data_IF_278775670173
#
_entry.id   IF_278775670173
#
_cell.length_a   1.000
_cell.length_b   1.000
_cell.length_c   1.000
_cell.angle_alpha   90.00
_cell.angle_beta   90.00
_cell.angle_gamma   90.00
#
_symmetry.space_group_name_H-M   'P 1'
#
loop_
_entity.id
_entity.type
_entity.pdbx_description
1 polymer ?
#
# COMPACT_ATOMS: atom_id res chain seq x y z
N UNK A 1 18.44 6.46 -8.97
CA UNK A 1 17.76 6.66 -8.28
C UNK A 1 16.21 6.80 -8.18
N UNK A 2 15.62 6.95 -7.28
CA UNK A 2 14.36 7.22 -6.84
C UNK A 2 13.71 8.81 -6.35
N UNK A 3 13.22 9.46 -7.58
CA UNK A 3 12.89 11.02 -7.32
C UNK A 3 11.45 10.84 -6.14
N UNK A 4 11.63 11.25 -4.97
CA UNK A 4 10.25 11.55 -4.16
C UNK A 4 10.10 12.74 -4.15
N UNK A 5 8.84 12.99 -4.47
CA UNK A 5 8.20 14.24 -3.95
C UNK A 5 7.80 15.30 -3.01
N UNK A 6 8.37 16.07 -2.79
CA UNK A 6 7.93 16.43 -1.30
C UNK A 6 7.00 16.74 -0.98
N UNK A 7 6.04 16.12 0.26
CA UNK A 7 4.66 15.91 0.66
C UNK A 7 3.87 14.96 0.10
N UNK A 8 4.74 14.25 -0.61
CA UNK A 8 3.92 12.69 -1.53
C UNK A 8 4.25 11.21 -0.78
N UNK A 9 4.17 11.41 0.88
CA UNK A 9 4.08 10.34 1.35
C UNK A 9 3.48 8.52 0.35
N UNK A 10 2.66 8.93 -0.18
CA UNK A 10 2.08 7.78 -1.23
C UNK A 10 3.23 7.26 -2.33
N UNK A 11 4.10 8.36 -2.15
CA UNK A 11 5.23 7.82 -3.83
C UNK A 11 6.45 7.37 -2.36
N UNK A 12 6.16 6.67 -1.42
CA UNK A 12 7.59 6.49 -0.53
C UNK A 12 6.96 5.08 0.54
N UNK A 13 7.24 3.93 -0.60
CA UNK A 13 6.76 2.99 -0.04
C UNK A 13 7.13 2.31 1.84
N UNK A 14 8.40 3.17 1.62
CA UNK A 14 9.18 2.89 3.15
C UNK A 14 7.96 3.04 4.60
N UNK A 15 7.26 4.71 4.02
CA UNK A 15 6.20 5.23 5.13
C UNK A 15 5.35 3.77 5.52
N UNK A 16 4.61 2.87 4.20
CA UNK A 16 4.19 1.91 4.61
C UNK A 16 4.39 0.88 5.44
N UNK A 17 5.77 0.81 5.25
CA UNK A 17 6.54 -0.28 6.17
C UNK A 17 6.60 -0.34 7.75
N UNK A 18 6.90 2.10 8.14
CA UNK A 18 7.03 1.96 9.20
C UNK A 18 5.56 2.36 9.79
N UNK A 19 4.49 2.53 9.00
CA UNK A 19 2.71 2.62 9.84
C UNK A 19 2.64 0.99 9.74
N UNK A 20 3.03 -0.28 9.27
CA UNK A 20 2.69 -1.04 9.76
C UNK A 20 3.63 -1.50 11.11
N UNK A 21 4.86 -1.39 10.90
CA UNK A 21 5.66 -1.39 12.87
C UNK A 21 4.98 -0.44 13.45
N UNK A 22 4.70 0.84 13.31
CA UNK A 22 4.00 1.46 14.36
C UNK A 22 2.54 0.80 14.74
N UNK A 23 1.83 0.54 14.27
CA UNK A 23 0.75 -0.01 14.74
C UNK A 23 1.05 -1.63 15.34
N UNK A 24 2.02 -2.28 14.60
CA UNK A 24 2.37 -3.18 15.67
C UNK A 24 3.00 -3.28 16.89
N UNK A 25 3.55 -2.25 17.25
CA UNK A 25 4.19 -1.49 18.62
C UNK A 25 3.52 -1.15 19.35
N UNK A 26 2.25 -0.25 18.54
CA UNK A 26 1.11 -0.11 19.70
C UNK A 26 0.35 -1.00 19.85
N UNK A 27 -0.22 -1.88 19.48
CA UNK A 27 -0.74 -3.71 19.77
C UNK A 27 -0.21 -4.23 20.68
N UNK A 28 1.21 -4.13 20.56
CA UNK A 28 2.28 -4.74 21.68
C UNK A 28 3.00 -4.08 22.44
N UNK A 29 2.68 -2.68 23.19
CA UNK A 29 3.48 -1.70 23.95
C UNK A 29 3.40 -1.80 24.77
N UNK A 30 3.60 -1.98 26.48
CA UNK A 30 3.35 -1.25 27.52
C UNK A 30 3.88 0.03 28.18
N UNK A 31 3.97 0.99 26.92
CA UNK A 31 3.98 2.39 26.92
C UNK A 31 5.71 2.56 27.98
N UNK A 32 6.36 1.62 27.68
CA UNK A 32 7.64 1.77 28.28
C UNK A 32 8.86 1.80 27.18
N UNK A 33 9.47 2.83 27.44
CA UNK A 33 10.71 3.08 25.99
C UNK A 33 12.26 2.08 26.17
N UNK A 34 12.23 0.65 27.34
CA UNK A 34 13.23 -0.03 27.08
C UNK A 34 11.94 -0.89 26.14
N UNK A 35 11.11 -1.55 25.99
CA UNK A 35 9.93 -2.51 25.31
C UNK A 35 10.39 -2.04 24.00
N UNK A 36 9.81 -0.64 23.83
CA UNK A 36 9.83 0.14 22.48
C UNK A 36 10.95 -0.39 21.48
N UNK A 37 11.92 0.12 22.54
CA UNK A 37 13.71 -0.24 22.56
C UNK A 37 13.50 -1.89 21.73
N UNK A 38 12.98 -2.24 22.63
CA UNK A 38 12.86 -4.16 22.38
C UNK A 38 12.67 -4.53 20.66
N UNK A 39 11.29 -4.07 21.12
CA UNK A 39 10.88 -4.42 20.27
C UNK A 39 10.85 -3.71 18.59
N UNK A 40 11.13 -2.72 18.47
CA UNK A 40 11.47 -2.13 17.49
C UNK A 40 12.76 -2.99 16.43
N UNK A 41 13.59 -3.51 17.02
CA UNK A 41 14.79 -4.51 16.92
C UNK A 41 14.28 -5.82 16.82
N UNK A 42 13.25 -6.01 17.16
CA UNK A 42 12.83 -7.38 17.07
C UNK A 42 12.74 -7.88 16.06
N UNK A 43 13.39 -9.21 15.47
CA UNK A 43 12.79 -10.17 14.53
C UNK A 43 11.42 -10.51 14.47
N UNK A 44 10.65 -10.55 15.37
CA UNK A 44 8.94 -10.73 14.80
C UNK A 44 8.56 -9.58 14.33
N UNK A 45 8.74 -8.44 14.24
CA UNK A 45 8.33 -7.36 13.53
C UNK A 45 8.87 -7.59 11.89
N UNK A 46 10.01 -7.76 11.89
CA UNK A 46 10.71 -8.25 10.23
C UNK A 46 10.07 -9.49 9.95
N UNK A 47 10.08 -10.21 10.68
CA UNK A 47 9.37 -11.79 10.35
C UNK A 47 8.26 -11.53 10.26
N UNK A 48 6.72 -10.94 10.82
CA UNK A 48 5.90 -10.40 10.92
C UNK A 48 5.75 -9.74 9.07
N UNK A 49 6.68 -9.56 8.69
CA UNK A 49 6.64 -8.64 7.23
C UNK A 49 6.74 -10.13 5.97
N UNK A 50 5.84 -10.87 5.10
CA UNK A 50 6.28 -10.95 4.26
C UNK A 50 6.90 -10.31 3.33
N UNK A 51 7.38 -10.52 2.26
CA UNK A 51 8.25 -10.17 1.12
C UNK A 51 6.83 -9.94 0.33
N UNK A 52 5.35 -10.30 0.48
CA UNK A 52 4.42 -10.00 -0.48
C UNK A 52 3.75 -8.64 -0.62
N UNK A 53 3.87 -8.27 0.86
CA UNK A 53 3.46 -7.06 1.34
C UNK A 53 4.41 -5.96 0.92
N UNK A 54 6.08 -5.96 1.06
CA UNK A 54 6.93 -4.70 0.64
C UNK A 54 6.47 -5.05 -1.06
N UNK A 55 6.45 -6.19 -1.56
CA UNK A 55 5.89 -6.07 -3.44
C UNK A 55 4.43 -5.28 -3.65
N UNK A 56 3.53 -5.98 -2.71
CA UNK A 56 2.24 -4.50 -2.76
C UNK A 56 2.66 -3.43 -2.74
N UNK A 57 3.19 -2.72 -1.58
CA UNK A 57 3.57 -1.22 -1.08
C UNK A 57 3.84 -0.82 -2.66
N UNK A 58 4.90 -1.48 -3.29
CA UNK A 58 5.94 -0.72 -4.26
C UNK A 58 4.71 -0.75 -5.39
N UNK A 59 4.27 -1.62 -6.19
CA UNK A 59 2.94 -2.05 -6.82
C UNK A 59 1.81 -0.77 -6.49
N UNK A 60 1.55 -0.52 -5.25
CA UNK A 60 0.71 0.81 -5.23
C UNK A 60 1.23 1.97 -5.26
N UNK A 61 2.28 2.10 -5.07
CA UNK A 61 3.17 3.04 -5.29
C UNK A 61 3.29 3.46 -6.78
N UNK A 62 3.64 2.58 -7.56
CA UNK A 62 3.54 2.64 -9.16
C UNK A 62 2.28 3.43 -9.53
N UNK A 63 1.63 2.43 -8.96
CA UNK A 63 -0.08 3.21 -9.59
C UNK A 63 -0.21 4.83 -9.15
N UNK A 64 0.39 5.05 -8.13
CA UNK A 64 -0.12 6.95 -7.68
C UNK A 64 1.06 7.04 -8.97
N UNK A 65 2.08 6.95 -9.40
CA UNK A 65 2.95 7.27 -10.36
C UNK A 65 2.37 7.62 -11.45
N UNK A 66 1.41 6.13 -11.85
CA UNK A 66 1.03 6.60 -13.28
C UNK A 66 -0.39 7.56 -13.11
N UNK A 67 -0.61 7.64 -12.14
CA UNK A 67 -2.08 8.36 -11.57
C UNK A 67 -1.37 9.89 -11.72
N UNK A 68 -0.50 10.22 -11.28
CA UNK A 68 0.11 11.87 -11.46
C UNK A 68 0.82 11.65 -12.76
N UNK A 69 1.34 10.83 -13.52
CA UNK A 69 2.03 11.24 -15.03
C UNK A 69 0.53 11.73 -15.56
N UNK A 70 -0.50 11.14 -15.54
CA UNK A 70 -1.60 11.57 -16.18
C UNK A 70 -2.00 12.97 -15.72
N UNK A 71 -1.53 14.15 -15.10
CA UNK A 71 -1.90 15.15 -14.52
C UNK A 71 -2.71 15.51 -13.99
N UNK A 72 -3.64 14.56 -13.31
CA UNK A 72 -4.81 14.15 -12.32
C UNK A 72 -4.41 14.76 -11.07
N UNK A 73 -5.49 15.32 -10.52
CA UNK A 73 -5.51 16.29 -9.38
C UNK A 73 -5.56 14.88 -8.06
N UNK A 74 -5.31 15.36 -7.00
CA UNK A 74 -5.31 14.53 -5.90
C UNK A 74 -5.81 13.25 -5.95
N UNK A 75 -7.54 14.13 -5.26
CA UNK A 75 -8.62 13.43 -5.63
C UNK A 75 -8.87 12.71 -6.51
N UNK A 76 -8.74 13.00 -7.95
CA UNK A 76 -9.05 12.23 -9.11
C UNK A 76 -7.58 11.26 -9.08
N UNK A 77 -6.71 11.36 -9.05
CA UNK A 77 -5.78 10.32 -8.67
C UNK A 77 -6.58 8.92 -7.57
N UNK A 78 -6.34 9.59 -6.40
CA UNK A 78 -6.91 8.94 -5.55
C UNK A 78 -7.85 7.47 -5.93
N UNK A 79 -8.91 8.34 -6.57
CA UNK A 79 -10.08 7.59 -7.25
C UNK A 79 -9.54 6.48 -8.27
N UNK A 80 -9.01 6.65 -9.27
CA UNK A 80 -8.06 5.87 -10.07
C UNK A 80 -7.33 4.94 -8.90
N UNK A 81 -6.24 5.32 -7.98
CA UNK A 81 -5.47 4.14 -7.59
C UNK A 81 -6.63 2.58 -6.83
N UNK A 82 -8.03 3.87 -6.06
CA UNK A 82 -8.64 2.96 -5.36
C UNK A 82 -9.69 2.14 -6.66
N UNK A 83 -9.66 2.47 -7.74
CA UNK A 83 -9.73 0.98 -8.86
C UNK A 83 -9.47 -0.10 -8.60
N UNK A 84 -8.10 0.31 -8.70
CA UNK A 84 -6.90 -1.03 -8.67
C UNK A 84 -6.89 -1.58 -7.69
N UNK A 85 -6.96 -1.17 -6.10
CA UNK A 85 -7.38 -2.10 -4.94
C UNK A 85 -8.85 -2.42 -4.67
N UNK A 86 -9.31 -1.47 -5.25
CA UNK A 86 -11.02 -1.84 -5.01
C UNK A 86 -11.21 -3.14 -5.94
N UNK A 87 -11.45 -4.37 -5.34
CA UNK A 87 -12.23 -5.89 -6.00
C UNK A 87 -13.67 -5.37 -6.81
N UNK A 88 -13.56 -4.80 -7.87
CA UNK A 88 -14.94 -4.15 -8.55
C UNK A 88 -15.44 -5.75 -9.13
N UNK A 89 -14.15 -6.39 -9.19
CA UNK A 89 -14.44 -8.15 -9.53
C UNK A 89 -13.70 -9.18 -8.25
N UNK A 90 -14.64 -10.15 -8.47
CA UNK A 90 -14.59 -11.47 -6.98
C UNK A 90 -13.04 -11.65 -7.31
N UNK A 91 -13.09 -12.11 -8.84
CA UNK A 91 -12.11 -12.61 -9.56
C UNK A 91 -11.05 -12.12 -10.85
N UNK A 92 -9.67 -11.88 -10.94
CA UNK A 92 -9.03 -11.21 -12.28
C UNK A 92 -9.81 -12.25 -13.55
N UNK A 93 -10.44 -13.22 -13.48
CA UNK A 93 -10.65 -14.46 -14.25
C UNK A 93 -11.69 -14.33 -15.24
N UNK A 94 -12.82 -13.39 -14.30
CA UNK A 94 -14.49 -13.47 -14.62
C UNK A 94 -15.05 -11.91 -15.22
N UNK A 95 -15.23 -12.03 -16.16
CA UNK A 95 -15.80 -10.87 -17.03
C UNK A 95 -17.08 -11.10 -16.47
N UNK A 96 -18.18 -9.98 -16.09
CA UNK A 96 -19.62 -10.04 -15.29
C UNK A 96 -19.88 -10.50 -17.04
N UNK A 97 -21.16 -11.49 -16.86
CA UNK A 97 -21.94 -11.76 -17.93
C UNK A 97 -22.22 -10.93 -18.71
N UNK A 98 -22.83 -9.69 -18.07
CA UNK A 98 -23.29 -8.98 -18.52
C UNK A 98 -22.42 -7.75 -19.85
N UNK A 99 -21.08 -8.07 -19.38
CA UNK A 99 -20.28 -7.10 -20.32
C UNK A 99 -19.83 -8.25 -21.40
N UNK A 100 -20.07 -9.49 -20.84
CA UNK A 100 -19.70 -10.85 -21.77
C UNK A 100 -20.38 -10.84 -23.38
N UNK A 101 -22.06 -10.67 -22.71
CA UNK A 101 -23.26 -10.06 -23.63
C UNK A 101 -23.21 -9.14 -24.76
N UNK A 102 -21.83 -8.27 -24.33
CA UNK A 102 -22.00 -7.04 -25.36
C UNK A 102 -20.99 -7.51 -26.32
N UNK A 103 -20.32 -8.65 -26.06
CA UNK A 103 -19.55 -8.86 -27.22
C UNK A 103 -19.36 -9.77 -28.28
N UNK A 104 -21.09 -10.29 -28.32
CA UNK A 104 -21.52 -11.49 -28.90
C UNK A 104 -22.27 -10.88 -29.40
#
# INVERSE_FOLDING_TARGET
CIFLLKFHCKLNFIEYFWGKVKKYLWDNCDSTFETLKKNIICPLVMQSMQLSMIQLWEHHMHCWMEAYQTGLAMKDAQFQVQQFSSTKYKSHRCVPETVACTFD
#
